data_IF_843881987389
#
_entry.id   IF_843881987389
#
_cell.length_a   1.000
_cell.length_b   1.000
_cell.length_c   1.000
_cell.angle_alpha   90.00
_cell.angle_beta   90.00
_cell.angle_gamma   90.00
#
_symmetry.space_group_name_H-M   'P 1'
#
loop_
_entity.id
_entity.type
_entity.pdbx_description
1 polymer ?
#
# COMPACT_ATOMS: atom_id res chain seq x y z
N UNK A 1 12.89 12.13 -1.84
CA UNK A 1 12.83 10.29 -1.26
C UNK A 1 14.16 10.22 -1.63
N UNK A 2 15.10 10.08 -0.74
CA UNK A 2 16.48 9.61 -0.90
C UNK A 2 16.41 7.96 -0.79
N UNK A 3 17.86 7.85 -1.77
CA UNK A 3 17.54 6.24 -2.52
C UNK A 3 17.28 5.45 -1.19
N UNK A 4 17.95 5.81 -0.28
CA UNK A 4 17.91 5.40 1.02
C UNK A 4 16.93 4.68 1.69
N UNK A 5 15.69 5.82 1.84
CA UNK A 5 14.38 5.84 2.04
C UNK A 5 14.10 4.31 1.21
N UNK A 6 14.17 4.75 -0.66
CA UNK A 6 13.03 4.33 -0.99
C UNK A 6 14.17 2.50 -0.90
N UNK A 7 15.18 2.06 -0.72
CA UNK A 7 15.33 1.16 -0.89
C UNK A 7 15.09 0.29 1.09
N UNK A 8 14.97 1.24 1.93
CA UNK A 8 13.98 0.75 2.89
C UNK A 8 12.49 0.34 2.60
N UNK A 9 12.11 0.87 2.36
CA UNK A 9 10.59 0.72 1.54
C UNK A 9 10.61 -0.89 0.74
N UNK A 10 11.53 -0.87 -0.12
CA UNK A 10 11.53 -2.24 -0.80
C UNK A 10 12.25 -3.16 0.18
N UNK A 11 12.78 -3.28 0.75
CA UNK A 11 13.10 -4.43 2.35
C UNK A 11 11.94 -4.65 2.97
N UNK A 12 10.98 -3.56 3.44
CA UNK A 12 10.35 -4.19 4.51
C UNK A 12 8.90 -4.71 3.71
N UNK A 13 8.80 -4.13 2.61
CA UNK A 13 7.62 -4.87 1.36
C UNK A 13 8.01 -6.34 1.49
N UNK A 14 8.89 -6.77 1.01
CA UNK A 14 10.33 -7.85 0.91
C UNK A 14 9.98 -8.45 2.26
N UNK A 15 10.15 -8.37 3.01
CA UNK A 15 10.16 -8.93 4.38
C UNK A 15 8.50 -9.05 4.88
N UNK A 16 7.46 -8.32 4.88
CA UNK A 16 6.36 -8.07 5.03
C UNK A 16 5.12 -8.62 4.12
N UNK A 17 5.78 -9.38 3.22
CA UNK A 17 4.92 -9.75 2.05
C UNK A 17 4.76 -11.31 2.56
N UNK A 18 3.86 -11.60 3.07
CA UNK A 18 3.89 -13.45 3.99
C UNK A 18 4.01 -14.13 2.69
N UNK A 19 4.01 -14.16 1.21
CA UNK A 19 3.58 -15.11 0.67
C UNK A 19 4.12 -16.44 -0.26
N UNK A 20 5.18 -15.06 -0.97
CA UNK A 20 6.57 -15.40 -2.00
C UNK A 20 7.80 -14.66 -2.09
N UNK A 21 8.61 -14.96 -1.23
CA UNK A 21 10.24 -14.12 -1.81
C UNK A 21 10.15 -14.12 -3.14
N UNK A 22 9.22 -14.98 -4.12
CA UNK A 22 9.85 -14.43 -5.82
C UNK A 22 8.88 -13.48 -6.08
N UNK A 23 8.17 -12.66 -5.97
CA UNK A 23 7.38 -11.79 -5.80
C UNK A 23 8.20 -10.77 -6.56
N UNK A 24 8.16 -10.11 -7.74
CA UNK A 24 8.90 -9.00 -8.60
C UNK A 24 8.21 -7.92 -7.45
N UNK A 25 9.17 -6.98 -7.19
CA UNK A 25 9.24 -5.63 -6.34
C UNK A 25 9.78 -5.16 -7.25
N UNK A 26 9.40 -3.82 -8.34
CA UNK A 26 10.03 -2.97 -9.07
C UNK A 26 10.04 -1.52 -8.13
N UNK A 27 11.00 -0.85 -9.05
CA UNK A 27 11.16 1.07 -8.52
C UNK A 27 10.41 1.38 -7.24
N UNK A 28 10.37 2.06 -6.40
CA UNK A 28 9.66 3.18 -6.01
C UNK A 28 9.63 4.53 -7.43
N UNK A 29 8.45 4.85 -7.63
CA UNK A 29 8.37 5.93 -8.18
C UNK A 29 7.47 7.11 -7.04
N UNK A 30 7.79 8.49 -7.64
CA UNK A 30 7.16 9.55 -6.93
C UNK A 30 6.70 10.36 -8.06
N UNK A 31 5.07 10.27 -7.71
CA UNK A 31 4.28 11.37 -8.82
C UNK A 31 3.50 12.55 -8.35
N UNK A 32 4.59 13.50 -8.82
CA UNK A 32 3.70 15.19 -8.46
C UNK A 32 2.42 15.34 -8.54
N UNK A 33 1.40 15.33 -7.84
CA UNK A 33 0.07 15.89 -7.92
C UNK A 33 -0.08 17.67 -7.22
N UNK A 34 -1.43 17.47 -7.22
CA UNK A 34 -2.01 18.86 -7.17
C UNK A 34 -2.05 19.07 -5.99
N UNK A 35 -2.19 17.86 -4.97
CA UNK A 35 -2.18 18.72 -3.07
C UNK A 35 -0.71 17.64 -2.70
N UNK A 36 0.15 17.16 -3.46
CA UNK A 36 1.66 16.59 -3.05
C UNK A 36 2.29 15.45 -3.58
N UNK A 37 3.57 14.54 -3.41
CA UNK A 37 4.08 13.97 -3.81
C UNK A 37 3.58 12.55 -3.89
N UNK A 38 2.66 11.65 -4.25
CA UNK A 38 2.22 10.24 -4.07
C UNK A 38 3.45 9.85 -4.43
N UNK A 39 3.80 8.58 -2.93
CA UNK A 39 4.80 7.15 -3.32
C UNK A 39 3.83 5.89 -3.98
N UNK A 40 4.54 5.43 -5.00
CA UNK A 40 3.86 4.32 -5.93
C UNK A 40 5.24 2.77 -5.58
N UNK A 41 4.90 1.96 -6.11
CA UNK A 41 5.84 0.64 -5.82
C UNK A 41 4.99 -0.03 -7.21
N UNK A 42 6.11 -1.13 -7.95
CA UNK A 42 5.61 -1.84 -8.37
C UNK A 42 6.17 -3.34 -8.01
N UNK A 43 4.45 -3.95 -7.19
CA UNK A 43 4.48 -5.19 -7.05
C UNK A 43 3.35 -6.33 -7.98
N UNK A 44 4.59 -7.75 -8.14
CA UNK A 44 3.88 -8.38 -9.02
C UNK A 44 3.47 -7.46 -10.40
N UNK A 45 4.02 -6.99 -11.19
CA UNK A 45 3.23 -6.22 -12.28
C UNK A 45 2.16 -5.12 -11.99
N UNK A 46 2.12 -4.65 -10.76
CA UNK A 46 1.16 -3.89 -10.60
C UNK A 46 1.64 -2.46 -9.85
N UNK A 47 1.04 -1.51 -10.11
CA UNK A 47 1.68 0.11 -9.34
C UNK A 47 0.56 -0.14 -7.78
N UNK A 48 1.49 -0.33 -7.40
CA UNK A 48 0.40 -0.25 -5.87
C UNK A 48 1.25 1.35 -5.14
N UNK A 49 -0.05 1.99 -4.85
CA UNK A 49 0.04 3.32 -3.69
C UNK A 49 0.67 2.77 -2.59
N UNK A 50 1.60 3.97 -1.92
CA UNK A 50 2.07 3.67 -0.40
C UNK A 50 1.63 5.00 0.14
N UNK A 51 1.93 5.98 0.18
CA UNK A 51 0.94 7.18 0.71
C UNK A 51 2.05 8.37 0.33
N UNK A 52 2.16 9.59 0.52
CA UNK A 52 2.28 10.47 0.44
C UNK A 52 3.74 11.22 1.12
N UNK A 53 3.55 10.44 2.40
CA UNK A 53 4.82 10.58 2.86
C UNK A 53 5.35 9.27 3.25
N UNK A 54 7.10 9.11 3.43
CA UNK A 54 8.18 8.36 3.83
C UNK A 54 6.92 7.13 5.19
N UNK A 55 6.74 8.17 6.27
CA UNK A 55 5.90 7.56 6.85
C UNK A 55 4.70 6.73 7.11
N UNK A 56 3.92 7.25 6.08
CA UNK A 56 3.27 6.37 5.50
C UNK A 56 3.13 4.88 4.62
N UNK A 57 4.49 5.87 4.05
CA UNK A 57 4.71 4.69 2.87
C UNK A 57 5.36 3.09 3.52
N UNK A 58 6.22 3.81 4.59
CA UNK A 58 6.62 2.55 5.51
C UNK A 58 5.63 1.88 6.18
N UNK A 59 4.80 2.37 6.78
CA UNK A 59 3.72 2.18 7.59
C UNK A 59 3.01 0.66 6.33
N UNK A 60 2.37 1.41 5.67
CA UNK A 60 1.54 0.73 4.51
C UNK A 60 2.52 -0.53 3.67
N UNK A 61 3.69 -0.33 3.82
CA UNK A 61 4.53 -1.39 3.14
C UNK A 61 4.60 -2.90 4.81
N UNK A 62 4.76 -1.78 5.75
CA UNK A 62 5.02 -2.89 7.03
C UNK A 62 3.83 -3.74 7.04
N UNK A 63 2.52 -3.00 6.99
CA UNK A 63 0.85 -3.65 7.15
C UNK A 63 0.69 -4.41 5.75
N UNK A 64 1.44 -4.56 4.53
CA UNK A 64 0.84 -5.02 3.62
C UNK A 64 -0.22 -4.39 2.98
N UNK A 65 -0.96 -3.27 2.79
CA UNK A 65 -2.01 -2.67 3.23
C UNK A 65 -1.69 -1.61 1.83
N UNK A 66 -1.02 -2.24 0.67
CA UNK A 66 -1.19 -1.33 -0.60
C UNK A 66 -2.32 -0.91 -1.71
N UNK A 67 -2.61 -0.23 -2.12
CA UNK A 67 -4.09 0.40 -2.96
C UNK A 67 -3.25 -0.08 -4.53
N UNK A 68 -4.57 -0.41 -4.57
CA UNK A 68 -3.67 -1.07 -6.45
C UNK A 68 -4.99 -0.45 -7.53
N UNK A 69 -5.13 0.55 -7.90
CA UNK A 69 -6.18 1.40 -8.68
C UNK A 69 -6.82 0.56 -9.98
N UNK A 70 -6.55 -0.50 -10.33
CA UNK A 70 -6.99 -1.27 -11.00
C UNK A 70 -7.82 -2.67 -10.12
N UNK A 71 -7.81 -2.51 -9.00
CA UNK A 71 -8.55 -3.30 -7.71
C UNK A 71 -9.11 -2.83 -7.03
N UNK A 72 -8.85 -1.91 -6.04
CA UNK A 72 -9.78 -0.70 -5.67
C UNK A 72 -10.03 0.52 -5.76
N UNK A 73 -9.99 0.89 -7.33
CA UNK A 73 -10.37 1.98 -7.98
C UNK A 73 -10.29 2.79 -7.75
N UNK A 74 -10.09 4.77 -8.12
CA UNK A 74 -9.53 5.71 -8.16
C UNK A 74 -9.33 5.88 -6.69
N UNK A 75 -8.07 6.11 -6.93
CA UNK A 75 -7.64 7.24 -5.33
C UNK A 75 -7.90 8.06 -5.20
N UNK A 76 -8.93 8.57 -4.22
CA UNK A 76 -9.36 9.72 -4.13
C UNK A 76 -8.88 10.23 -3.25
N UNK A 77 -9.12 12.19 -2.60
CA UNK A 77 -8.20 12.50 -2.06
C UNK A 77 -8.46 11.85 0.25
N UNK A 78 -9.14 11.71 0.19
CA UNK A 78 -9.88 11.27 1.74
C UNK A 78 -9.00 9.36 1.46
N UNK A 79 -9.00 9.12 0.14
CA UNK A 79 -8.13 7.75 0.71
C UNK A 79 -6.71 8.44 0.91
N UNK A 80 -5.99 9.13 0.33
CA UNK A 80 -5.01 9.64 0.59
C UNK A 80 -4.51 10.22 2.03
N UNK A 81 -5.57 10.93 2.31
CA UNK A 81 -5.96 11.84 3.74
C UNK A 81 -5.85 10.60 4.57
N UNK A 82 -6.31 9.08 4.78
CA UNK A 82 -6.21 7.75 5.52
C UNK A 82 -5.28 7.58 5.34
N UNK A 83 -4.27 7.34 4.67
CA UNK A 83 -2.91 6.46 4.50
C UNK A 83 -1.78 7.49 5.01
N UNK A 84 -2.03 8.93 5.37
CA UNK A 84 -1.45 10.07 6.01
C UNK A 84 -1.89 9.66 7.48
N UNK A 85 -3.19 9.85 7.62
CA UNK A 85 -3.73 10.33 9.04
C UNK A 85 -3.21 8.85 9.68
N UNK A 86 -3.31 7.79 9.42
CA UNK A 86 -2.80 6.33 10.04
C UNK A 86 -1.26 6.40 10.82
N UNK A 87 -0.31 7.23 9.64
CA UNK A 87 1.01 7.17 9.86
C UNK A 87 1.18 8.08 10.98
N UNK A 88 0.66 9.06 11.30
CA UNK A 88 0.65 10.40 12.20
C UNK A 88 0.33 9.77 13.81
N UNK A 89 -0.76 9.28 13.89
CA UNK A 89 -1.41 8.48 14.73
C UNK A 89 -0.55 7.44 15.17
N UNK A 90 0.51 6.64 14.75
CA UNK A 90 1.69 5.57 15.09
C UNK A 90 0.90 4.55 15.48
N UNK A 91 1.57 3.72 16.25
CA UNK A 91 1.21 2.49 17.04
C UNK A 91 -0.52 2.09 17.61
N UNK A 92 -1.06 3.24 17.82
CA UNK A 92 -2.41 3.03 18.57
C UNK A 92 -3.52 3.93 17.28
N UNK A 93 -3.33 3.73 16.56
CA UNK A 93 -3.98 4.11 14.95
C UNK A 93 -5.32 3.03 14.77
N UNK A 94 -5.03 1.41 15.39
CA UNK A 94 -5.95 0.53 14.90
C UNK A 94 -7.10 0.63 16.06
N UNK A 95 -6.61 1.16 17.25
CA UNK A 95 -7.71 1.67 18.09
C UNK A 95 -8.62 2.78 18.17
N UNK A 96 -7.84 3.42 17.13
CA UNK A 96 -9.07 4.97 16.20
C UNK A 96 -9.96 4.65 14.62
N UNK A 97 -9.09 3.56 14.50
CA UNK A 97 -9.91 3.15 13.24
C UNK A 97 -11.68 3.03 12.97
N UNK A 98 -12.49 3.90 12.38
CA UNK A 98 -13.52 3.58 12.03
C UNK A 98 -13.59 1.80 11.54
N UNK A 99 -14.90 1.10 12.32
CA UNK A 99 -15.05 -0.40 11.31
C UNK A 99 -14.96 -0.58 10.29
N UNK A 100 -15.62 0.81 9.18
CA UNK A 100 -15.51 0.41 7.96
C UNK A 100 -14.21 0.60 7.48
N UNK A 101 -12.97 1.26 7.66
CA UNK A 101 -12.14 1.35 7.44
C UNK A 101 -11.15 -0.08 7.18
N UNK A 102 -11.68 -0.97 9.14
CA UNK A 102 -11.20 -2.21 9.57
C UNK A 102 -11.48 -3.13 8.53
N UNK A 103 -12.65 -2.98 8.35
CA UNK A 103 -13.02 -4.03 7.18
C UNK A 103 -12.28 -3.91 5.42
N UNK A 104 -12.53 -2.51 4.98
CA UNK A 104 -11.47 -2.39 3.41
C UNK A 104 -10.29 -2.74 4.05
N UNK A 105 -9.78 -2.39 4.91
CA UNK A 105 -8.49 -2.93 4.82
C UNK A 105 -7.99 -4.66 5.19
N UNK A 106 -8.69 -4.97 5.86
CA UNK A 106 -8.99 -6.52 6.06
C UNK A 106 -9.09 -7.11 4.58
N UNK A 107 -9.79 -6.37 3.57
CA UNK A 107 -10.04 -6.93 2.18
C UNK A 107 -8.94 -7.02 1.66
N UNK A 108 -8.39 -5.42 1.20
CA UNK A 108 -7.25 -5.31 0.99
C UNK A 108 -5.95 -6.62 0.79
N UNK A 109 -5.70 -6.16 2.33
CA UNK A 109 -4.40 -7.09 2.80
C UNK A 109 -4.46 -8.60 2.26
N UNK A 110 -6.06 -9.36 2.43
CA UNK A 110 -5.97 -10.83 1.93
C UNK A 110 -5.72 -10.67 0.40
N UNK A 111 -6.36 -9.74 -0.48
CA UNK A 111 -6.05 -9.40 -2.09
C UNK A 111 -4.75 -9.14 -2.01
N UNK A 112 -4.13 -8.42 -1.33
CA UNK A 112 -2.59 -8.14 -1.69
C UNK A 112 -1.63 -9.27 -1.18
N UNK A 113 -2.45 -10.09 -0.29
CA UNK A 113 -1.31 -11.44 0.28
C UNK A 113 -1.84 -12.34 -1.24
N UNK A 114 -3.23 -12.30 -1.19
CA UNK A 114 -3.08 -13.34 -2.73
C UNK A 114 -2.18 -12.90 -3.99
N UNK A 115 -2.33 -11.79 -4.46
CA UNK A 115 -1.17 -11.25 -5.17
C UNK A 115 0.19 -11.63 -5.00
N UNK A 116 0.71 -11.23 -3.91
CA UNK A 116 1.75 -11.76 -3.59
C UNK A 116 2.13 -13.23 -3.14
N UNK A 117 1.41 -13.83 -3.36
CA UNK A 117 1.48 -15.47 -3.19
C UNK A 117 1.23 -16.02 -4.69
N UNK A 118 0.12 -15.48 -5.71
CA UNK A 118 -0.40 -16.23 -6.83
C UNK A 118 0.24 -15.73 -8.18
N UNK A 119 0.40 -14.17 -8.05
CA UNK A 119 0.85 -13.13 -9.05
C UNK A 119 -0.63 -12.68 -9.58
N UNK A 120 -1.93 -12.94 -9.29
CA UNK A 120 -3.08 -13.10 -9.98
C UNK A 120 -3.65 -11.88 -9.02
N UNK A 121 -3.94 -10.45 -9.46
CA UNK A 121 -4.96 -9.49 -8.76
C UNK A 121 -6.50 -10.53 -8.79
N UNK A 122 -6.84 -10.74 -7.69
CA UNK A 122 -8.46 -11.12 -7.70
C UNK A 122 -9.33 -10.38 -7.66
N UNK A 123 -9.91 -9.96 -8.89
CA UNK A 123 -10.36 -8.85 -10.02
C UNK A 123 -11.98 -9.95 -9.67
N UNK A 124 -12.57 -9.79 -8.54
CA UNK A 124 -14.15 -10.57 -8.46
C UNK A 124 -14.88 -9.45 -9.00
N UNK A 125 -15.08 -8.76 -9.87
CA UNK A 125 -16.19 -7.98 -10.62
C UNK A 125 -17.64 -8.40 -10.37
N UNK A 126 -17.99 -8.90 -9.10
CA UNK A 126 -19.44 -9.07 -9.01
C UNK A 126 -20.64 -8.24 -10.14
N UNK A 127 -20.88 -9.01 -11.18
CA UNK A 127 -22.38 -8.27 -11.61
C UNK A 127 -23.08 -7.31 -11.27
#
# INVERSE_FOLDING_TARGET
>A
MTESEQQKIIETVKKFILADPQTEIGPISEKVTVTGTDIWIQIASHQAYLGSSYAAAMLTAQLSDWWIPSRDGNLLDDDRKWFETRAEIGMGWENRELRMFKEERRTRLALNIGLATNGELDIDQGN
#
